data_IF_492498582588
#
_entry.id   IF_492498582588
#
_cell.length_a   1.000
_cell.length_b   1.000
_cell.length_c   1.000
_cell.angle_alpha   90.00
_cell.angle_beta   90.00
_cell.angle_gamma   90.00
#
_symmetry.space_group_name_H-M   'P 1'
#
loop_
_entity.id
_entity.type
_entity.pdbx_description
1 polymer ?
#
# COMPACT_ATOMS: atom_id res chain seq x y z
N UNK A 1 1.13 -9.64 -0.74
CA UNK A 1 0.86 -8.10 -1.45
C UNK A 1 1.52 -8.16 -2.74
N UNK A 2 0.40 -7.44 -4.18
CA UNK A 2 0.53 -7.67 -5.41
C UNK A 2 0.63 -6.77 -5.72
N UNK A 3 1.11 -6.30 -7.19
CA UNK A 3 0.78 -5.11 -8.09
C UNK A 3 1.85 -4.01 -7.01
N UNK A 4 2.60 -4.03 -6.98
CA UNK A 4 3.29 -3.09 -6.40
C UNK A 4 3.77 -2.20 -7.49
N UNK A 5 4.47 -3.11 -8.56
CA UNK A 5 4.87 -2.45 -9.54
C UNK A 5 4.01 -1.11 -10.77
N UNK A 6 2.87 -1.12 -10.08
CA UNK A 6 2.11 -0.19 -10.54
C UNK A 6 2.26 1.19 -9.90
N UNK A 7 2.96 1.10 -8.36
CA UNK A 7 2.71 2.22 -7.40
C UNK A 7 4.16 3.24 -7.94
N UNK A 8 4.82 2.73 -8.80
CA UNK A 8 6.80 3.02 -9.28
C UNK A 8 6.12 4.68 -9.62
N UNK A 9 5.36 4.59 -10.74
CA UNK A 9 5.27 6.54 -11.30
C UNK A 9 4.35 7.08 -10.09
N UNK A 10 4.19 6.68 -8.83
CA UNK A 10 3.51 8.07 -8.30
C UNK A 10 4.12 8.93 -7.74
N UNK A 11 4.98 10.20 -7.71
CA UNK A 11 5.78 10.68 -6.06
C UNK A 11 4.86 10.80 -5.13
N UNK A 12 3.97 10.87 -4.84
CA UNK A 12 2.96 10.57 -3.79
C UNK A 12 2.20 9.32 -3.86
N UNK A 13 1.54 8.32 -2.99
CA UNK A 13 0.49 7.77 -2.46
C UNK A 13 -0.04 7.94 -1.38
N UNK A 14 -1.76 8.00 -1.96
CA UNK A 14 -2.21 8.52 -0.73
C UNK A 14 -2.82 6.89 -0.30
N UNK A 15 -2.68 6.57 0.91
CA UNK A 15 -3.23 6.06 2.12
C UNK A 15 -4.15 6.03 2.81
N UNK A 16 -5.21 5.03 2.76
CA UNK A 16 -6.11 5.60 3.29
C UNK A 16 -6.03 4.65 4.84
N UNK A 17 -6.05 5.52 5.93
CA UNK A 17 -6.04 5.00 7.15
C UNK A 17 -6.92 5.42 8.18
N UNK A 18 -8.15 5.95 7.89
CA UNK A 18 -9.39 6.03 8.57
C UNK A 18 -10.67 6.50 8.20
N UNK A 19 -11.84 6.40 8.57
CA UNK A 19 -13.48 6.85 7.56
C UNK A 19 -13.56 8.26 8.49
N UNK A 20 -13.85 9.37 8.27
CA UNK A 20 -14.73 9.88 9.00
C UNK A 20 -16.29 9.93 8.04
N UNK A 21 -17.44 9.11 8.75
CA UNK A 21 -18.98 9.30 8.58
C UNK A 21 -19.35 9.91 9.89
N UNK A 22 -20.10 10.64 9.33
CA UNK A 22 -21.56 11.53 10.33
C UNK A 22 -20.49 12.32 12.04
N UNK A 23 -19.63 12.22 11.16
CA UNK A 23 -18.36 13.56 12.08
C UNK A 23 -17.82 13.12 13.26
N UNK A 24 -17.98 11.21 13.03
CA UNK A 24 -16.91 10.39 13.91
C UNK A 24 -16.16 9.74 12.83
N UNK A 25 -14.74 9.48 13.35
CA UNK A 25 -13.44 8.33 12.76
C UNK A 25 -14.04 6.68 13.55
N UNK A 26 -13.26 6.22 12.51
CA UNK A 26 -13.66 5.32 12.49
C UNK A 26 -12.29 4.30 11.33
N UNK A 27 -11.31 2.92 12.05
CA UNK A 27 -10.05 3.19 11.73
C UNK A 27 -10.47 0.96 11.02
N UNK A 28 -11.71 1.08 11.62
CA UNK A 28 -12.58 -0.28 11.03
C UNK A 28 -13.05 0.21 9.33
N UNK A 29 -13.65 -1.20 8.76
CA UNK A 29 -14.02 -1.24 7.57
C UNK A 29 -15.60 -0.73 8.23
N UNK A 30 -15.97 0.50 7.26
CA UNK A 30 -17.26 0.84 7.56
C UNK A 30 -18.54 -0.48 6.70
N UNK A 31 -19.78 -0.78 7.08
CA UNK A 31 -20.77 -1.50 6.52
C UNK A 31 -21.25 -0.64 5.19
N UNK A 32 -21.33 -1.48 4.02
CA UNK A 32 -21.66 -1.15 2.95
C UNK A 32 -22.32 0.30 3.06
N UNK A 33 -23.62 0.29 3.72
CA UNK A 33 -24.74 1.19 3.78
C UNK A 33 -23.91 2.37 4.73
N UNK A 34 -23.16 2.41 4.88
CA UNK A 34 -22.30 3.55 5.90
C UNK A 34 -21.01 4.04 4.75
N UNK A 35 -20.84 2.83 3.54
CA UNK A 35 -19.46 3.84 3.30
C UNK A 35 -19.73 4.79 2.05
N UNK A 36 -20.89 4.90 1.63
CA UNK A 36 -21.76 6.06 0.64
C UNK A 36 -21.33 7.45 0.93
N UNK A 37 -21.39 7.58 2.53
CA UNK A 37 -21.23 9.00 3.68
C UNK A 37 -19.78 9.27 3.91
N UNK A 38 -18.92 7.85 3.58
CA UNK A 38 -17.23 7.76 4.46
C UNK A 38 -16.44 8.30 3.79
N UNK A 39 -16.17 9.55 4.48
CA UNK A 39 -15.20 10.16 3.78
C UNK A 39 -13.63 10.07 4.26
N UNK A 40 -12.75 9.14 3.40
CA UNK A 40 -11.49 8.57 3.58
C UNK A 40 -10.68 9.44 3.66
N UNK A 41 -9.91 9.29 5.14
CA UNK A 41 -8.75 10.03 5.60
C UNK A 41 -7.81 9.39 4.89
N UNK A 42 -6.94 10.25 4.32
CA UNK A 42 -5.52 10.09 3.72
C UNK A 42 -4.24 10.28 4.10
N UNK A 43 -3.13 9.27 4.38
CA UNK A 43 -1.82 9.66 5.12
C UNK A 43 -1.11 10.15 3.00
N UNK A 44 -0.52 10.53 3.15
CA UNK A 44 0.33 10.37 1.73
C UNK A 44 2.19 9.80 1.50
N UNK A 45 2.03 8.51 1.23
CA UNK A 45 3.39 8.07 1.85
C UNK A 45 4.04 8.31 0.51
N UNK A 46 5.24 8.70 0.71
CA UNK A 46 6.86 9.03 -0.64
C UNK A 46 6.14 7.67 -1.85
N UNK A 47 6.49 8.08 -2.67
CA UNK A 47 6.66 7.06 -4.00
C UNK A 47 8.24 7.09 -4.48
N UNK A 48 8.45 6.35 -5.07
CA UNK A 48 9.67 6.07 -5.44
C UNK A 48 10.60 6.40 -6.79
N UNK A 49 9.97 6.44 -8.06
CA UNK A 49 9.53 7.52 -8.95
C UNK A 49 10.25 6.32 -10.34
N UNK A 50 10.22 5.12 -9.51
CA UNK A 50 11.03 4.22 -10.67
C UNK A 50 10.55 2.70 -11.10
N UNK A 51 10.44 2.13 -11.92
CA UNK A 51 9.98 0.46 -12.29
C UNK A 51 10.93 -0.35 -11.20
N UNK A 52 10.22 -1.10 -10.61
CA UNK A 52 10.82 -2.23 -9.77
C UNK A 52 10.77 -3.81 -10.05
N UNK A 53 10.22 -3.52 -12.09
CA UNK A 53 9.72 -5.11 -12.22
C UNK A 53 10.96 -6.05 -12.61
N UNK A 54 12.24 -5.38 -12.40
CA UNK A 54 13.65 -5.88 -12.49
C UNK A 54 14.35 -6.57 -11.33
N UNK A 55 13.74 -5.61 -9.84
CA UNK A 55 14.13 -6.62 -8.68
C UNK A 55 14.26 -7.94 -8.46
N UNK A 56 15.16 -8.77 -7.80
CA UNK A 56 15.28 -9.81 -7.69
C UNK A 56 15.03 -10.07 -6.03
N UNK A 57 15.58 -9.30 -5.10
CA UNK A 57 15.51 -9.31 -3.60
C UNK A 57 15.04 -8.23 -3.10
N UNK A 58 14.00 -8.64 -1.95
CA UNK A 58 13.14 -7.45 -1.50
C UNK A 58 14.66 -6.45 -0.88
N UNK A 59 15.77 -6.56 -0.52
CA UNK A 59 16.67 -6.00 0.18
C UNK A 59 17.37 -5.07 -1.08
N UNK A 60 16.92 -4.81 -2.14
CA UNK A 60 17.23 -4.43 -3.49
C UNK A 60 15.93 -3.06 -4.04
N UNK A 61 14.92 -3.35 -3.30
CA UNK A 61 13.88 -2.25 -3.49
C UNK A 61 13.97 -1.25 -3.24
N UNK A 62 13.83 0.29 -3.97
CA UNK A 62 13.58 1.57 -3.30
C UNK A 62 13.17 1.58 -1.63
N UNK A 63 13.94 2.74 -1.27
CA UNK A 63 13.83 2.72 0.23
C UNK A 63 12.30 3.23 0.78
N UNK A 64 11.80 3.91 -0.34
CA UNK A 64 10.03 4.66 -0.46
C UNK A 64 9.09 3.09 -0.46
N UNK A 65 10.02 2.50 -1.41
CA UNK A 65 8.88 1.04 -1.38
C UNK A 65 8.98 0.42 -0.28
N UNK A 66 9.66 -0.03 0.37
CA UNK A 66 10.11 -0.83 1.28
C UNK A 66 9.35 0.32 2.14
N UNK A 67 8.95 1.10 2.94
CA UNK A 67 8.49 2.26 3.56
C UNK A 67 6.64 1.42 3.40
N UNK A 68 6.56 1.62 2.57
CA UNK A 68 5.23 1.43 2.17
C UNK A 68 4.56 0.41 2.54
N UNK A 69 5.69 -1.23 2.53
CA UNK A 69 5.90 -2.63 2.70
C UNK A 69 5.22 -2.33 4.64
N UNK A 70 6.54 -1.87 4.80
CA UNK A 70 6.16 -1.76 6.47
C UNK A 70 5.17 -0.84 7.23
N UNK A 71 4.70 0.27 6.13
CA UNK A 71 3.48 0.32 6.77
C UNK A 71 2.17 0.23 6.51
N UNK A 72 1.81 -0.75 5.39
CA UNK A 72 0.58 -2.04 5.34
C UNK A 72 0.77 -2.73 6.69
N UNK A 73 2.01 -3.19 6.77
CA UNK A 73 2.41 -4.33 8.10
C UNK A 73 1.60 -3.52 9.71
N UNK A 74 2.01 -2.61 9.83
CA UNK A 74 1.99 -1.81 11.01
C UNK A 74 0.38 -1.56 10.78
N UNK A 75 -0.05 -1.00 10.16
CA UNK A 75 -1.57 -0.78 9.90
C UNK A 75 -2.53 -2.08 10.09
N UNK A 76 -2.16 -3.53 9.30
CA UNK A 76 -2.94 -4.94 9.04
C UNK A 76 -2.04 -5.57 10.61
N UNK A 77 -0.98 -4.98 10.80
CA UNK A 77 -0.69 -6.21 12.61
C UNK A 77 0.03 -6.94 11.82
N UNK A 78 0.39 -7.13 10.72
CA UNK A 78 0.59 -9.04 10.00
C UNK A 78 1.82 -8.52 9.09
N UNK A 79 2.90 -9.31 9.42
CA UNK A 79 4.35 -9.43 7.93
C UNK A 79 3.52 -9.49 6.70
N UNK A 80 4.42 -9.05 6.02
CA UNK A 80 3.97 -9.03 4.38
C UNK A 80 4.79 -9.87 3.76
N UNK A 81 4.48 -11.03 3.57
CA UNK A 81 5.08 -12.37 3.45
C UNK A 81 5.33 -12.84 1.95
N UNK A 82 4.78 -12.46 0.87
CA UNK A 82 5.60 -12.45 -0.75
C UNK A 82 5.12 -10.89 -0.95
N UNK A 83 6.21 -10.16 -1.93
CA UNK A 83 5.73 -9.59 -3.09
C UNK A 83 5.86 -9.59 -4.57
N UNK A 84 4.84 -9.52 -5.23
CA UNK A 84 4.78 -9.01 -6.75
C UNK A 84 5.00 -7.98 -7.18
N UNK A 85 5.88 -7.67 -8.08
CA UNK A 85 6.28 -6.72 -8.85
C UNK A 85 6.45 -7.16 -10.05
N UNK A 86 5.54 -7.59 -10.82
CA UNK A 86 5.17 -8.05 -12.38
C UNK A 86 3.89 -9.04 -12.85
N UNK A 87 3.97 -9.51 -13.97
CA UNK A 87 2.85 -10.55 -14.25
C UNK A 87 3.55 -11.63 -14.00
N UNK A 88 4.59 -11.95 -14.43
CA UNK A 88 5.64 -13.23 -14.80
C UNK A 88 5.49 -13.84 -13.34
N UNK A 89 5.66 -15.27 -13.29
CA UNK A 89 5.47 -16.28 -12.10
C UNK A 89 6.85 -16.07 -11.15
N UNK A 90 7.94 -15.48 -11.75
CA UNK A 90 9.03 -15.02 -11.42
C UNK A 90 9.33 -13.80 -10.60
N UNK A 91 8.35 -12.62 -10.83
CA UNK A 91 8.25 -11.35 -10.81
C UNK A 91 7.21 -11.79 -9.22
N UNK A 92 7.92 -12.21 -8.20
CA UNK A 92 7.76 -12.46 -6.95
C UNK A 92 8.83 -12.54 -6.29
N UNK A 93 9.20 -11.42 -4.85
CA UNK A 93 10.07 -11.69 -4.26
C UNK A 93 9.16 -12.15 -2.40
N UNK A 94 10.21 -13.14 -1.81
CA UNK A 94 10.12 -13.78 -0.77
C UNK A 94 10.66 -12.82 0.72
#
# INVERSE_FOLDING_TARGET
MTKLDMLGDYERIPFCTAYEIDGRVTTDMPPTAMLERATPRYEHLEGWGCAITAVTDRALLPLQAKAYLRRIEETVGAPVGMVGIGPERTATLL
#
